data_IF_189937550097
#
_entry.id   IF_189937550097
#
_cell.length_a   1.000
_cell.length_b   1.000
_cell.length_c   1.000
_cell.angle_alpha   90.00
_cell.angle_beta   90.00
_cell.angle_gamma   90.00
#
_symmetry.space_group_name_H-M   'P 1'
#
loop_
_entity.id
_entity.type
_entity.pdbx_description
1 polymer ?
#
# COMPACT_ATOMS: atom_id res chain seq x y z
N UNK A 1 -23.35 -76.86 5.59
CA UNK A 1 -22.84 -76.14 6.81
C UNK A 1 -21.55 -76.28 7.30
N UNK A 2 -20.90 -76.25 6.65
CA UNK A 2 -18.91 -76.31 7.19
C UNK A 2 -18.54 -75.95 6.42
N UNK A 3 -18.37 -74.91 5.62
CA UNK A 3 -17.38 -74.14 4.75
C UNK A 3 -17.37 -72.43 4.49
N UNK A 4 -18.65 -71.79 5.46
CA UNK A 4 -18.81 -70.51 5.35
C UNK A 4 -17.44 -69.58 6.90
N UNK A 5 -16.96 -70.89 7.52
CA UNK A 5 -16.18 -70.36 8.86
C UNK A 5 -14.80 -70.12 8.89
N UNK A 6 -14.44 -70.53 7.90
CA UNK A 6 -12.60 -70.36 7.53
C UNK A 6 -12.21 -68.61 6.64
N UNK A 7 -13.36 -68.14 6.20
CA UNK A 7 -13.06 -66.84 5.77
C UNK A 7 -12.94 -65.76 6.35
N UNK A 8 -13.26 -66.17 8.31
CA UNK A 8 -13.29 -64.95 9.08
C UNK A 8 -12.07 -64.57 9.78
N UNK A 9 -10.91 -65.74 9.98
CA UNK A 9 -9.76 -65.68 10.85
C UNK A 9 -8.26 -65.32 9.95
N UNK A 10 -8.72 -64.54 9.11
CA UNK A 10 -7.03 -64.43 8.39
C UNK A 10 -7.16 -62.58 8.35
N UNK A 11 -8.26 -61.94 9.54
CA UNK A 11 -7.89 -60.42 9.32
C UNK A 11 -7.51 -60.15 10.39
N UNK A 12 -6.93 -61.30 11.02
CA UNK A 12 -6.24 -60.74 12.48
C UNK A 12 -5.49 -61.31 12.58
N UNK A 13 -3.95 -61.58 12.05
CA UNK A 13 -2.43 -62.00 12.44
C UNK A 13 -2.00 -61.56 11.31
N UNK A 14 -1.57 -59.94 11.19
CA UNK A 14 -0.94 -59.76 9.77
C UNK A 14 -0.26 -58.09 10.25
N UNK A 15 0.81 -58.13 11.47
CA UNK A 15 1.77 -56.80 11.79
C UNK A 15 2.94 -56.60 11.09
N UNK A 16 2.45 -55.33 10.92
CA UNK A 16 3.92 -54.38 9.95
C UNK A 16 4.31 -55.02 9.23
N UNK A 17 4.07 -54.55 8.00
CA UNK A 17 4.98 -54.09 6.75
C UNK A 17 4.73 -52.97 6.01
N UNK A 18 5.33 -51.79 6.50
CA UNK A 18 6.00 -51.38 5.44
C UNK A 18 5.47 -50.40 4.24
N UNK A 19 4.83 -49.51 4.45
CA UNK A 19 4.47 -47.97 3.89
C UNK A 19 5.29 -46.78 4.48
N UNK A 20 6.69 -47.16 4.81
CA UNK A 20 7.59 -45.75 4.29
C UNK A 20 6.77 -44.45 3.82
N UNK A 21 5.85 -44.24 4.15
CA UNK A 21 5.30 -42.55 3.06
C UNK A 21 6.85 -41.69 3.75
N UNK A 22 7.68 -41.52 2.18
CA UNK A 22 8.94 -40.80 2.41
C UNK A 22 8.28 -39.32 3.04
N UNK A 23 7.77 -38.70 3.78
CA UNK A 23 7.22 -37.23 4.18
C UNK A 23 8.79 -36.69 3.71
N UNK A 24 8.60 -36.25 2.68
CA UNK A 24 9.83 -35.42 2.01
C UNK A 24 9.60 -33.79 3.41
N UNK A 25 10.04 -33.99 4.17
CA UNK A 25 10.43 -32.83 5.21
C UNK A 25 10.66 -31.59 4.76
N UNK A 26 9.79 -30.81 3.63
CA UNK A 26 10.62 -29.52 3.17
C UNK A 26 11.19 -28.60 4.22
N UNK A 27 12.45 -28.41 4.17
CA UNK A 27 12.84 -27.67 4.79
C UNK A 27 12.18 -26.33 4.11
N UNK A 28 11.44 -25.63 5.56
CA UNK A 28 11.15 -24.18 4.80
C UNK A 28 12.59 -23.41 5.27
N UNK A 29 12.98 -22.46 4.26
CA UNK A 29 14.02 -21.58 4.67
C UNK A 29 14.03 -21.07 5.79
N UNK A 30 14.33 -21.37 6.74
CA UNK A 30 14.64 -20.74 7.79
C UNK A 30 15.56 -18.93 6.87
N UNK A 31 14.64 -17.78 7.00
CA UNK A 31 15.28 -16.63 6.64
C UNK A 31 15.66 -16.34 8.29
N UNK A 32 16.98 -16.23 7.99
CA UNK A 32 17.60 -15.85 9.05
C UNK A 32 17.03 -14.83 10.12
N UNK A 33 16.98 -15.20 11.04
CA UNK A 33 16.52 -13.33 11.73
C UNK A 33 17.80 -12.77 11.68
N UNK A 34 17.35 -11.62 11.25
CA UNK A 34 18.04 -10.50 10.69
C UNK A 34 18.24 -9.99 12.07
N UNK A 35 19.83 -9.30 12.30
CA UNK A 35 20.45 -9.21 13.85
C UNK A 35 19.58 -7.51 13.81
N UNK A 36 19.19 -7.99 15.41
CA UNK A 36 17.91 -7.15 15.63
C UNK A 36 18.02 -5.46 15.47
N UNK A 37 17.46 -5.16 14.51
CA UNK A 37 17.38 -3.60 13.93
C UNK A 37 17.59 -2.88 14.81
N UNK A 38 18.67 -2.12 15.03
CA UNK A 38 18.58 -0.78 16.16
C UNK A 38 17.37 -0.13 15.70
N UNK A 39 16.61 -0.08 16.97
CA UNK A 39 15.48 0.59 16.88
C UNK A 39 15.22 1.83 16.50
N UNK A 40 15.17 2.37 15.36
CA UNK A 40 15.01 3.56 14.79
C UNK A 40 13.77 4.02 15.19
N UNK A 41 13.82 5.25 15.94
CA UNK A 41 12.44 5.60 16.24
C UNK A 41 12.32 6.73 15.13
N UNK A 42 10.34 7.13 14.57
CA UNK A 42 10.06 7.46 13.79
C UNK A 42 10.82 9.23 14.38
N UNK A 43 10.95 10.05 13.52
CA UNK A 43 11.42 11.38 13.79
C UNK A 43 10.43 12.17 12.45
N UNK A 44 9.26 13.02 12.98
CA UNK A 44 8.73 13.84 11.81
C UNK A 44 9.76 14.52 10.83
N UNK A 45 9.36 14.36 9.69
CA UNK A 45 9.75 14.92 8.61
C UNK A 45 10.03 16.52 9.07
N UNK A 46 10.85 17.45 8.54
CA UNK A 46 10.85 19.37 8.79
C UNK A 46 9.73 19.46 7.65
N UNK A 47 8.98 20.93 7.89
CA UNK A 47 8.21 21.48 6.92
C UNK A 47 8.97 22.05 5.69
N UNK A 48 8.71 21.43 4.82
CA UNK A 48 9.27 21.71 3.21
C UNK A 48 9.96 23.66 3.70
N UNK A 49 10.71 24.07 2.59
CA UNK A 49 10.99 25.11 2.35
C UNK A 49 11.00 25.46 0.75
N UNK A 50 10.06 26.38 0.35
CA UNK A 50 10.08 26.47 -1.43
C UNK A 50 11.50 27.09 -1.56
N UNK A 51 11.97 25.89 -2.50
CA UNK A 51 13.70 26.23 -3.12
C UNK A 51 13.53 26.13 -4.68
N UNK A 52 14.31 27.19 -4.77
CA UNK A 52 14.17 27.53 -6.19
C UNK A 52 14.93 26.26 -6.78
N UNK A 53 14.25 25.32 -7.43
CA UNK A 53 15.03 24.42 -8.69
C UNK A 53 15.83 24.94 -9.59
N UNK A 54 16.93 24.58 -9.68
CA UNK A 54 17.73 24.98 -10.92
C UNK A 54 17.62 23.83 -12.16
N UNK A 55 17.32 24.31 -12.93
CA UNK A 55 17.48 23.07 -14.34
C UNK A 55 18.95 22.69 -14.67
N UNK A 56 20.05 23.54 -14.29
CA UNK A 56 21.24 22.88 -13.99
C UNK A 56 21.64 21.49 -13.27
N UNK A 57 20.75 21.49 -12.08
CA UNK A 57 21.04 20.33 -11.18
C UNK A 57 20.01 19.23 -11.78
N UNK A 58 19.06 19.64 -12.46
CA UNK A 58 18.10 18.22 -13.14
C UNK A 58 19.12 17.78 -14.39
N UNK A 59 20.06 18.23 -14.98
CA UNK A 59 20.33 18.11 -16.43
C UNK A 59 21.30 17.17 -16.16
N UNK A 60 21.77 16.15 -15.37
CA UNK A 60 21.90 14.76 -15.01
C UNK A 60 21.47 13.36 -14.65
N UNK A 61 20.04 14.10 -14.95
CA UNK A 61 19.19 13.19 -14.20
C UNK A 61 18.86 12.33 -15.56
N UNK A 62 19.60 10.75 -16.07
CA UNK A 62 18.46 10.13 -16.67
C UNK A 62 17.34 9.04 -16.57
N UNK A 63 16.07 9.84 -16.58
CA UNK A 63 15.01 8.96 -16.03
C UNK A 63 14.99 7.16 -16.67
N UNK A 64 15.67 7.37 -17.63
CA UNK A 64 15.84 6.12 -18.44
C UNK A 64 16.57 5.01 -17.57
N UNK A 65 17.57 5.24 -16.33
CA UNK A 65 18.49 4.82 -15.97
C UNK A 65 18.10 4.08 -14.66
N UNK A 66 17.05 5.36 -14.16
CA UNK A 66 15.88 5.04 -12.68
C UNK A 66 15.14 3.37 -12.70
N UNK A 67 14.93 2.55 -11.76
CA UNK A 67 14.97 1.36 -11.77
C UNK A 67 13.37 1.51 -12.04
N UNK A 68 12.78 0.72 -12.19
CA UNK A 68 11.16 1.02 -11.97
C UNK A 68 10.61 1.10 -10.81
N UNK A 69 10.66 -0.01 -9.90
CA UNK A 69 10.46 -0.39 -8.73
C UNK A 69 12.22 0.06 -7.82
N UNK A 70 11.74 1.01 -6.88
CA UNK A 70 13.00 1.77 -6.43
C UNK A 70 13.31 0.61 -5.52
N UNK A 71 14.60 1.15 -4.88
CA UNK A 71 15.33 0.01 -3.89
C UNK A 71 14.87 1.37 -2.64
N UNK A 72 14.63 0.24 -1.90
CA UNK A 72 14.02 1.15 -0.34
C UNK A 72 15.60 0.50 0.67
N UNK A 73 16.17 -0.26 0.34
CA UNK A 73 17.32 -1.01 1.36
C UNK A 73 17.82 -0.04 2.30
N UNK A 74 18.40 1.17 1.63
CA UNK A 74 18.97 2.21 2.27
C UNK A 74 17.91 2.55 3.65
N UNK A 75 16.92 3.21 2.91
CA UNK A 75 15.95 3.60 4.03
C UNK A 75 15.10 2.60 4.77
N UNK A 76 14.84 0.99 4.43
CA UNK A 76 14.62 -0.18 5.58
C UNK A 76 14.11 0.41 6.83
N UNK A 77 14.99 0.97 7.98
CA UNK A 77 15.10 0.92 9.27
C UNK A 77 13.82 2.15 9.48
N UNK A 78 14.03 2.89 8.92
CA UNK A 78 12.62 4.33 8.38
C UNK A 78 11.58 4.05 8.16
N UNK A 79 11.50 3.55 6.95
CA UNK A 79 9.92 3.21 6.67
C UNK A 79 9.47 1.83 7.32
N UNK A 80 10.46 1.26 8.51
CA UNK A 80 9.65 0.16 9.33
C UNK A 80 9.36 0.90 10.50
N UNK A 81 10.33 1.99 11.09
CA UNK A 81 9.85 3.07 11.74
C UNK A 81 8.58 3.49 12.48
N UNK A 82 8.59 4.36 10.73
CA UNK A 82 7.02 4.85 10.31
C UNK A 82 6.00 4.30 10.30
N UNK A 83 6.12 2.82 9.66
CA UNK A 83 4.88 2.00 9.77
C UNK A 83 4.82 1.65 11.11
N UNK A 84 5.80 1.60 11.85
CA UNK A 84 5.52 1.33 13.41
C UNK A 84 4.71 1.71 14.23
N UNK A 85 5.04 3.35 13.89
CA UNK A 85 4.33 5.03 14.17
C UNK A 85 2.94 4.82 14.04
N UNK A 86 2.52 4.48 12.85
CA UNK A 86 1.33 4.09 12.00
C UNK A 86 0.49 2.71 12.86
N UNK A 87 1.30 1.75 13.29
CA UNK A 87 0.27 1.07 14.32
C UNK A 87 0.32 1.65 16.04
N UNK A 88 1.24 2.36 16.00
CA UNK A 88 0.92 2.80 17.64
C UNK A 88 0.05 3.79 17.43
N UNK A 89 -0.21 4.53 16.46
CA UNK A 89 -1.22 5.76 16.46
C UNK A 89 -2.97 4.56 15.75
N UNK A 90 -2.79 3.31 15.52
CA UNK A 90 -3.90 2.32 14.91
C UNK A 90 -4.66 2.69 13.79
N UNK A 91 -3.43 2.93 12.77
CA UNK A 91 -4.06 3.15 11.90
C UNK A 91 -4.56 1.75 11.19
N UNK A 92 -5.50 2.20 10.00
CA UNK A 92 -6.06 0.53 9.31
C UNK A 92 -5.35 0.07 8.96
N UNK A 93 -4.25 -0.62 8.99
CA UNK A 93 -3.38 -1.72 8.30
C UNK A 93 -4.43 -2.66 7.11
N UNK A 94 -5.08 -2.52 6.53
CA UNK A 94 -5.60 -3.35 5.69
C UNK A 94 -6.44 -2.06 5.08
N UNK A 95 -6.51 -0.69 4.75
CA UNK A 95 -6.80 0.93 4.18
C UNK A 95 -5.25 1.33 3.85
N UNK A 96 -6.05 1.53 2.21
CA UNK A 96 -4.76 2.55 1.66
C UNK A 96 -6.27 3.76 1.25
N UNK A 97 -5.02 4.99 1.51
CA UNK A 97 -5.27 6.46 0.47
C UNK A 97 -5.12 6.27 -0.52
N UNK A 98 -5.92 7.23 -1.77
CA UNK A 98 -5.56 7.45 -2.85
C UNK A 98 -5.29 8.70 -3.02
N UNK A 99 -4.43 9.39 -3.20
CA UNK A 99 -4.01 10.75 -3.70
C UNK A 99 -3.44 11.15 -4.90
N UNK A 100 -4.49 12.43 -5.31
CA UNK A 100 -3.38 12.64 -6.80
C UNK A 100 -4.55 13.81 -7.84
N UNK A 101 -4.81 13.75 -8.69
CA UNK A 101 -5.82 14.07 -9.53
C UNK A 101 -6.72 13.76 -10.47
N UNK A 102 -7.44 14.08 -11.65
CA UNK A 102 -8.40 13.11 -11.97
C UNK A 102 -7.72 11.54 -12.77
N UNK A 103 -6.43 11.47 -12.91
CA UNK A 103 -5.97 10.07 -13.09
C UNK A 103 -6.09 9.03 -11.79
N UNK A 104 -6.12 9.66 -10.83
CA UNK A 104 -5.77 9.20 -9.09
C UNK A 104 -7.53 8.62 -9.07
N UNK A 105 -8.17 10.09 -9.04
CA UNK A 105 -9.59 9.83 -9.35
C UNK A 105 -10.54 8.67 -9.98
N UNK A 106 -10.20 8.65 -10.89
CA UNK A 106 -10.52 7.77 -12.05
C UNK A 106 -10.84 6.25 -11.77
N UNK A 107 -12.53 5.67 -12.44
CA UNK A 107 -12.66 4.50 -11.95
C UNK A 107 -11.55 3.29 -12.75
N UNK A 108 -11.15 3.97 -13.49
CA UNK A 108 -9.87 2.69 -14.32
C UNK A 108 -8.87 2.62 -13.67
N UNK A 109 -8.71 3.52 -12.54
CA UNK A 109 -7.05 3.16 -11.81
C UNK A 109 -7.16 2.14 -11.13
N UNK A 110 -7.70 2.08 -10.12
CA UNK A 110 -7.79 1.08 -8.81
C UNK A 110 -9.31 0.16 -8.91
N UNK A 111 -10.43 0.76 -9.09
CA UNK A 111 -11.37 0.05 -9.17
C UNK A 111 -11.32 -1.11 -9.38
N UNK A 112 -11.06 -1.79 -10.73
CA UNK A 112 -11.04 -3.00 -10.96
C UNK A 112 -10.45 -4.00 -10.28
N UNK A 113 -9.14 -3.63 -9.18
CA UNK A 113 -9.34 -4.42 -8.24
C UNK A 113 -10.12 -5.14 -6.78
N UNK A 114 -10.84 -3.87 -6.57
CA UNK A 114 -11.07 -4.21 -5.41
C UNK A 114 -13.13 -4.81 -6.39
N UNK A 115 -13.42 -4.87 -7.29
CA UNK A 115 -14.53 -5.15 -7.77
C UNK A 115 -14.27 -6.43 -8.61
N UNK A 116 -13.17 -6.97 -8.67
CA UNK A 116 -12.78 -8.07 -9.31
C UNK A 116 -12.74 -8.07 -10.95
N UNK A 117 -12.68 -7.16 -11.48
CA UNK A 117 -12.68 -7.20 -13.12
C UNK A 117 -11.12 -6.77 -13.49
N UNK A 118 -10.58 -7.89 -12.87
CA UNK A 118 -9.12 -7.69 -13.66
C UNK A 118 -8.72 -9.27 -13.82
N UNK A 119 -7.43 -9.34 -14.57
CA UNK A 119 -6.66 -10.44 -14.85
C UNK A 119 -5.30 -10.84 -14.65
N UNK A 120 -4.87 -11.57 -13.79
CA UNK A 120 -2.91 -10.72 -13.31
C UNK A 120 -2.35 -11.65 -13.94
N UNK A 121 -2.68 -12.87 -15.04
CA UNK A 121 -1.36 -13.50 -15.94
C UNK A 121 -0.36 -14.09 -14.77
N UNK A 122 0.64 -13.73 -15.10
CA UNK A 122 1.85 -13.72 -14.87
C UNK A 122 1.81 -13.56 -13.25
N UNK A 123 1.23 -11.98 -12.66
CA UNK A 123 1.30 -11.75 -12.03
C UNK A 123 0.67 -12.38 -10.05
N UNK A 124 0.47 -13.62 -10.40
CA UNK A 124 -0.81 -14.01 -9.88
C UNK A 124 -0.19 -13.82 -8.41
N UNK A 125 0.65 -13.65 -7.76
CA UNK A 125 1.60 -13.27 -6.48
C UNK A 125 0.88 -11.93 -5.73
N UNK A 126 0.13 -10.93 -6.73
CA UNK A 126 -0.55 -9.98 -6.77
C UNK A 126 -1.66 -10.37 -6.12
N UNK A 127 -2.21 -11.24 -5.83
CA UNK A 127 -3.59 -11.36 -5.45
C UNK A 127 -3.79 -11.78 -3.71
N UNK A 128 -2.85 -11.69 -3.09
CA UNK A 128 -2.81 -11.93 -1.60
C UNK A 128 -2.87 -9.95 -1.66
N UNK A 129 -2.19 -9.36 -1.90
CA UNK A 129 -2.55 -8.44 -1.97
C UNK A 129 -3.48 -7.36 -2.31
N UNK A 130 -4.29 -7.88 -3.15
CA UNK A 130 -5.64 -7.35 -4.05
C UNK A 130 -6.52 -7.51 -2.50
N UNK A 131 -6.56 -9.37 -1.57
CA UNK A 131 -7.04 -9.76 -1.37
C UNK A 131 -7.06 -9.00 0.12
N UNK A 132 -6.00 -8.60 0.90
CA UNK A 132 -5.50 -7.91 2.21
C UNK A 132 -6.66 -6.63 1.50
N UNK A 133 -6.24 -5.58 0.45
CA UNK A 133 -6.91 -4.73 0.88
C UNK A 133 -8.56 -3.95 -0.11
N UNK A 134 -8.74 -5.59 -0.36
CA UNK A 134 -10.35 -6.16 -0.63
C UNK A 134 -11.49 -6.00 0.63
N UNK A 135 -10.76 -5.82 1.97
CA UNK A 135 -11.35 -5.71 3.22
C UNK A 135 -12.56 -4.62 3.20
N UNK A 136 -13.33 -4.68 4.06
CA UNK A 136 -14.59 -3.76 4.28
C UNK A 136 -13.68 -2.33 4.99
N UNK A 137 -13.75 -1.45 4.32
CA UNK A 137 -13.50 -0.08 5.00
C UNK A 137 -14.30 0.56 5.38
N UNK A 138 -15.62 1.37 4.75
CA UNK A 138 -17.16 1.62 5.09
C UNK A 138 -18.00 1.22 4.22
N UNK A 139 -19.46 1.16 4.27
CA UNK A 139 -20.42 0.81 4.20
C UNK A 139 -19.93 1.03 2.52
N UNK A 140 -20.30 -0.45 2.09
CA UNK A 140 -20.06 -0.55 0.50
C UNK A 140 -18.49 -0.32 -0.46
N UNK A 141 -17.73 -0.13 0.15
CA UNK A 141 -16.61 0.24 -0.01
C UNK A 141 -15.41 -0.45 0.78
N UNK A 142 -14.04 -0.89 -0.37
CA UNK A 142 -12.87 -1.33 0.14
C UNK A 142 -11.80 -0.13 -0.34
N UNK A 143 -10.58 -0.64 0.01
CA UNK A 143 -9.62 0.52 -0.20
C UNK A 143 -9.72 0.98 -1.63
N UNK A 144 -9.75 -0.19 -2.76
CA UNK A 144 -10.10 0.32 -4.08
C UNK A 144 -11.20 0.31 -4.81
N UNK A 145 -12.15 0.30 -4.26
CA UNK A 145 -13.25 1.05 -4.58
C UNK A 145 -13.88 2.49 -3.66
N UNK A 146 -13.38 2.97 -2.01
CA UNK A 146 -13.70 3.58 -1.77
C UNK A 146 -13.23 5.14 -3.06
N UNK A 147 -14.40 6.25 -3.25
CA UNK A 147 -13.79 7.41 -3.95
C UNK A 147 -13.33 8.14 -2.96
N UNK A 148 -12.06 8.79 -2.78
CA UNK A 148 -11.07 9.43 -1.70
C UNK A 148 -11.77 10.57 -1.91
N UNK A 149 -11.70 11.49 -0.52
CA UNK A 149 -11.62 12.68 -0.64
C UNK A 149 -10.45 13.52 -0.77
N UNK A 150 -9.25 13.07 -1.21
CA UNK A 150 -7.68 13.59 -1.34
C UNK A 150 -7.38 12.88 -3.03
N UNK A 151 -8.47 12.97 -4.09
CA UNK A 151 -8.30 12.37 -5.16
C UNK A 151 -9.37 12.99 -6.22
N UNK A 152 -9.15 14.22 -7.27
CA UNK A 152 -10.43 14.40 -7.83
C UNK A 152 -9.89 15.32 -8.94
N UNK A 153 -11.00 15.63 -9.79
CA UNK A 153 -10.29 16.12 -11.30
C UNK A 153 -10.26 17.61 -11.07
N UNK A 154 -9.34 18.15 -11.63
CA UNK A 154 -8.66 19.86 -11.16
C UNK A 154 -7.68 19.80 -10.29
N UNK A 155 -7.59 18.72 -9.01
CA UNK A 155 -6.55 18.59 -8.10
C UNK A 155 -5.38 18.54 -8.52
N UNK A 156 -4.17 19.61 -7.92
CA UNK A 156 -2.55 19.25 -8.07
C UNK A 156 -2.30 19.35 -6.78
N UNK A 157 -1.34 18.96 -5.97
CA UNK A 157 -0.39 19.11 -5.21
C UNK A 157 -0.63 19.70 -4.40
N UNK A 158 -0.96 21.37 -4.33
CA UNK A 158 -1.48 22.83 -4.06
C UNK A 158 -2.93 22.46 -3.34
N UNK A 159 -3.47 22.15 -4.07
CA UNK A 159 -5.48 22.14 -3.91
C UNK A 159 -5.37 20.78 -2.86
N UNK A 160 -4.80 20.15 -3.46
CA UNK A 160 -4.80 18.84 -2.00
C UNK A 160 -4.93 19.29 -0.70
N UNK A 161 -3.84 20.34 -0.30
CA UNK A 161 -3.56 20.76 0.81
C UNK A 161 -4.82 21.72 1.16
N UNK A 162 -5.39 22.57 0.25
CA UNK A 162 -6.20 23.94 0.73
C UNK A 162 -7.54 23.75 0.55
N UNK A 163 -7.97 23.88 1.63
CA UNK A 163 -9.36 23.20 2.53
C UNK A 163 -10.90 24.26 1.74
N UNK A 164 -10.38 25.23 0.92
CA UNK A 164 -11.41 25.53 -0.17
C UNK A 164 -11.58 24.74 -1.34
N UNK A 165 -10.91 23.44 -1.44
CA UNK A 165 -11.36 22.65 -2.45
C UNK A 165 -12.01 21.21 -1.49
N UNK A 166 -11.98 21.40 -0.13
CA UNK A 166 -12.84 20.31 0.58
C UNK A 166 -14.36 20.10 0.55
N UNK A 167 -15.01 19.14 0.16
CA UNK A 167 -16.24 18.96 0.48
C UNK A 167 -17.21 18.87 1.69
N UNK A 168 -18.11 20.33 1.53
CA UNK A 168 -17.94 20.69 2.84
C UNK A 168 -18.82 19.40 3.99
N UNK A 169 -19.89 19.02 2.42
CA UNK A 169 -20.71 17.89 3.28
C UNK A 169 -19.83 16.80 4.25
N UNK A 170 -18.60 16.21 4.29
CA UNK A 170 -18.00 15.38 4.46
C UNK A 170 -16.61 16.01 5.33
N UNK A 171 -16.15 17.14 5.22
CA UNK A 171 -14.79 17.72 5.54
C UNK A 171 -15.32 18.92 6.83
N UNK A 172 -14.28 19.16 7.35
CA UNK A 172 -14.42 20.12 8.29
C UNK A 172 -14.05 21.98 7.87
N UNK A 173 -14.22 22.71 8.27
CA UNK A 173 -14.53 24.38 7.60
C UNK A 173 -13.26 24.44 7.40
N UNK A 174 -12.10 24.23 7.74
CA UNK A 174 -10.79 24.65 7.79
C UNK A 174 -9.33 23.23 7.59
N UNK A 175 -10.24 22.12 7.43
CA UNK A 175 -9.77 21.02 6.74
C UNK A 175 -9.56 21.32 5.31
N UNK A 176 -8.46 20.36 4.91
CA UNK A 176 -7.93 20.00 3.60
C UNK A 176 -8.41 18.68 2.96
N UNK A 177 -8.65 18.67 1.95
CA UNK A 177 -9.14 17.00 1.33
C UNK A 177 -8.09 16.34 1.40
N UNK A 178 -6.88 16.25 1.78
CA UNK A 178 -5.61 15.51 2.37
C UNK A 178 -6.51 14.78 3.70
N UNK A 179 -5.91 16.49 4.59
CA UNK A 179 -6.53 15.71 5.94
C UNK A 179 -7.97 14.91 6.32
N UNK A 180 -9.12 15.66 5.63
CA UNK A 180 -10.41 14.89 5.59
C UNK A 180 -10.39 13.30 5.25
N UNK A 181 -9.37 12.95 3.70
CA UNK A 181 -9.44 11.79 3.68
C UNK A 181 -8.58 11.03 5.07
N UNK A 182 -7.69 11.79 5.62
CA UNK A 182 -6.88 10.58 6.32
C UNK A 182 -7.82 10.68 7.62
N UNK A 183 -8.53 11.80 8.33
CA UNK A 183 -9.66 11.41 9.24
C UNK A 183 -10.47 10.59 8.80
N UNK A 184 -10.81 10.16 7.54
CA UNK A 184 -12.06 9.43 7.71
C UNK A 184 -11.57 8.10 7.48
N UNK A 185 -10.34 8.01 6.44
CA UNK A 185 -9.95 6.25 6.59
C UNK A 185 -9.15 5.83 7.69
N UNK A 186 -7.79 6.75 8.17
CA UNK A 186 -7.30 6.37 9.08
C UNK A 186 -6.07 5.64 8.34
N UNK A 187 -5.61 5.26 7.26
CA UNK A 187 -5.21 4.75 6.48
C UNK A 187 -3.58 4.19 6.46
N UNK A 188 -2.94 2.96 7.33
CA UNK A 188 -1.82 2.56 7.00
C UNK A 188 -0.65 2.80 6.06
N UNK A 189 -1.30 3.25 4.63
CA UNK A 189 -0.84 3.40 3.40
C UNK A 189 -1.53 4.64 2.75
N UNK A 190 -0.68 5.15 1.62
CA UNK A 190 -1.37 6.47 0.92
C UNK A 190 -0.22 6.02 -0.48
N UNK A 191 -1.23 6.40 -1.55
CA UNK A 191 -0.73 5.97 -2.86
C UNK A 191 -0.90 7.83 -3.39
N UNK A 192 0.18 8.01 -4.11
CA UNK A 192 0.19 9.45 -3.97
C UNK A 192 0.71 9.20 -5.39
N UNK A 193 0.08 10.38 -6.00
CA UNK A 193 0.44 10.62 -7.52
C UNK A 193 -0.50 11.68 -8.18
N UNK A 194 0.76 12.58 -8.44
CA UNK A 194 1.00 13.85 -8.67
C UNK A 194 2.22 14.09 -10.12
N UNK A 195 2.09 14.93 -10.77
CA UNK A 195 2.94 15.10 -11.89
C UNK A 195 2.16 16.11 -12.94
N UNK A 196 2.05 15.42 -14.20
CA UNK A 196 2.51 15.94 -15.24
C UNK A 196 1.19 17.04 -15.32
N UNK A 197 0.35 17.12 -14.87
CA UNK A 197 -1.08 18.43 -14.90
C UNK A 197 -0.40 19.10 -13.82
N UNK A 198 0.03 18.95 -12.61
CA UNK A 198 0.26 20.03 -11.92
C UNK A 198 1.37 21.19 -12.54
N UNK A 199 2.26 21.18 -13.73
CA UNK A 199 3.38 21.83 -13.87
C UNK A 199 2.23 22.52 -15.01
N UNK A 200 1.20 22.54 -15.83
CA UNK A 200 0.11 23.50 -16.00
C UNK A 200 -0.10 24.51 -15.52
N UNK A 201 -0.10 24.26 -13.81
CA UNK A 201 -0.48 25.98 -13.02
C UNK A 201 0.65 25.97 -11.48
N UNK A 202 1.23 24.79 -11.66
CA UNK A 202 2.52 25.25 -10.76
C UNK A 202 4.14 25.27 -11.26
N UNK A 203 4.99 26.37 -10.71
CA UNK A 203 6.74 26.29 -11.36
C UNK A 203 7.02 24.78 -10.82
N UNK A 204 8.13 24.31 -11.33
CA UNK A 204 8.77 23.09 -10.67
C UNK A 204 9.30 23.37 -9.33
N UNK A 205 9.31 24.35 -8.71
CA UNK A 205 10.20 24.82 -7.36
C UNK A 205 8.11 24.67 -6.44
N UNK A 206 7.52 25.42 -7.25
CA UNK A 206 5.98 25.17 -6.30
C UNK A 206 5.59 23.84 -6.04
N UNK A 207 5.69 23.02 -7.19
CA UNK A 207 5.16 21.44 -7.45
C UNK A 207 6.38 20.91 -6.34
N UNK A 208 7.46 21.15 -6.06
CA UNK A 208 8.58 20.20 -5.60
C UNK A 208 8.36 21.15 -4.08
N UNK A 209 7.98 21.97 -3.76
CA UNK A 209 7.37 22.24 -2.42
C UNK A 209 6.29 21.64 -2.16
N UNK A 210 4.83 21.88 -3.23
CA UNK A 210 3.86 21.17 -2.59
C UNK A 210 3.70 19.55 -2.76
N UNK A 211 4.33 19.08 -2.97
CA UNK A 211 4.43 18.06 -3.17
C UNK A 211 5.05 17.40 -1.55
N UNK A 212 6.13 17.59 -1.08
CA UNK A 212 6.98 17.68 0.07
C UNK A 212 5.63 17.97 0.99
N UNK A 213 5.34 19.28 0.88
CA UNK A 213 4.10 19.59 1.85
C UNK A 213 2.92 18.23 2.02
N UNK A 214 2.58 17.80 0.73
CA UNK A 214 1.74 16.22 0.69
C UNK A 214 2.70 15.10 1.52
N UNK A 215 3.83 15.11 1.16
CA UNK A 215 4.63 13.98 2.01
C UNK A 215 4.63 13.87 3.71
N UNK A 216 4.95 15.58 4.48
CA UNK A 216 5.10 15.83 5.54
C UNK A 216 3.48 15.54 6.16
N UNK A 217 2.50 16.05 5.39
CA UNK A 217 1.40 15.81 5.64
C UNK A 217 1.12 14.60 6.14
N UNK A 218 1.30 13.33 5.09
CA UNK A 218 0.89 11.90 5.00
C UNK A 218 1.67 11.53 6.23
N UNK A 219 2.96 11.51 6.63
CA UNK A 219 3.78 10.72 7.29
C UNK A 219 3.80 11.32 8.61
N UNK A 220 3.54 12.62 9.23
CA UNK A 220 3.63 13.41 10.37
C UNK A 220 2.34 13.04 11.22
#
# INVERSE_FOLDING_TARGET
MLIVKYLSLLVMLGVLLGSMALVMLSATPSIAADPTPTAVTFVPLPEPTEALVSESDLADIDLRALPILPDFSANAAFLRSLYLEGKRRALNDRAFSKVGDCMTASPNFLVPFGTGAYTLAEYSALQDVIARFSAPLRENFNAFTHPSLAAASGFNAASVLDATWSDPALCGFDESPLACEYRHVQPAFALIMFGTNDLKSLTPSQFDFYLRRVLVETVN
#
